data_IF_781646010310
#
_entry.id   IF_781646010310
#
_cell.length_a   1.000
_cell.length_b   1.000
_cell.length_c   1.000
_cell.angle_alpha   90.00
_cell.angle_beta   90.00
_cell.angle_gamma   90.00
#
_symmetry.space_group_name_H-M   'P 1'
#
loop_
_entity.id
_entity.type
_entity.pdbx_description
1 polymer ?
#
# COMPACT_ATOMS: atom_id res chain seq x y z
N UNK A 1 34.58 27.14 -37.10
CA UNK A 1 33.61 27.39 -36.57
C UNK A 1 33.02 26.38 -35.93
N UNK A 2 33.05 26.12 -35.02
CA UNK A 2 32.85 25.20 -34.39
C UNK A 2 31.78 24.26 -33.66
N UNK A 3 30.72 23.21 -34.02
CA UNK A 3 29.95 23.21 -33.51
C UNK A 3 29.83 22.46 -32.20
N UNK A 4 29.43 22.87 -30.84
CA UNK A 4 29.93 22.38 -29.67
C UNK A 4 28.27 21.55 -30.02
N UNK A 5 28.31 20.17 -29.95
CA UNK A 5 26.84 19.62 -29.73
C UNK A 5 27.02 19.05 -28.61
N UNK A 6 25.99 19.97 -27.74
CA UNK A 6 25.12 19.28 -26.47
C UNK A 6 24.60 18.15 -26.63
N UNK A 7 25.38 17.36 -26.25
CA UNK A 7 25.29 16.04 -26.28
C UNK A 7 24.44 15.82 -24.73
N UNK A 8 23.12 15.99 -25.27
CA UNK A 8 22.03 15.45 -24.49
C UNK A 8 22.39 13.66 -23.81
N UNK A 9 23.51 13.68 -22.80
CA UNK A 9 23.57 12.37 -22.60
C UNK A 9 22.13 11.91 -21.54
N UNK A 10 21.71 11.29 -22.37
CA UNK A 10 20.33 10.14 -22.03
C UNK A 10 20.38 9.46 -20.81
N UNK A 11 20.21 10.19 -19.32
CA UNK A 11 20.50 10.01 -17.93
C UNK A 11 20.66 8.01 -18.39
N UNK A 12 21.22 7.21 -18.67
CA UNK A 12 20.67 5.45 -18.37
C UNK A 12 20.54 5.03 -16.84
N UNK A 13 19.17 5.11 -16.61
CA UNK A 13 18.50 4.46 -15.65
C UNK A 13 19.45 2.72 -15.98
N UNK A 14 19.60 2.45 -14.58
CA UNK A 14 20.65 0.94 -14.29
C UNK A 14 19.14 -0.03 -14.52
N UNK A 15 18.66 -0.99 -14.92
CA UNK A 15 17.97 -1.82 -15.02
C UNK A 15 18.39 -3.08 -14.37
N UNK A 16 17.40 -3.39 -13.50
CA UNK A 16 17.37 -3.96 -12.20
C UNK A 16 16.56 -5.60 -12.12
N UNK A 17 16.88 -6.48 -11.91
CA UNK A 17 16.21 -7.75 -11.80
C UNK A 17 15.89 -8.80 -10.76
N UNK A 18 14.42 -9.12 -10.43
CA UNK A 18 14.35 -9.55 -9.36
C UNK A 18 13.74 -10.88 -9.96
N UNK A 19 13.98 -11.73 -11.03
CA UNK A 19 13.42 -12.96 -11.89
C UNK A 19 13.62 -13.84 -11.01
N UNK A 20 12.63 -14.74 -10.70
CA UNK A 20 12.95 -16.04 -9.66
C UNK A 20 11.50 -16.96 -9.81
N UNK A 21 11.21 -17.28 -8.69
CA UNK A 21 10.42 -18.81 -8.67
C UNK A 21 9.70 -19.04 -7.88
N UNK A 22 8.51 -19.39 -7.31
CA UNK A 22 7.80 -19.31 -6.20
C UNK A 22 7.94 -20.73 -5.54
N UNK A 23 8.93 -20.40 -4.17
CA UNK A 23 9.91 -20.96 -3.35
C UNK A 23 8.65 -21.93 -2.69
N UNK A 24 7.65 -21.93 -2.35
CA UNK A 24 6.63 -22.62 -1.71
C UNK A 24 5.28 -22.60 -2.24
N UNK A 25 4.43 -23.33 -3.09
CA UNK A 25 3.46 -23.05 -3.56
C UNK A 25 2.00 -22.86 -2.02
N UNK A 26 0.90 -22.38 -2.92
CA UNK A 26 0.21 -21.50 -1.65
C UNK A 26 0.57 -20.82 -0.81
N UNK A 27 2.04 -20.31 -0.65
CA UNK A 27 2.74 -19.01 0.12
C UNK A 27 2.39 -17.80 -0.64
N UNK A 28 2.19 -16.75 0.07
CA UNK A 28 3.00 -15.36 -0.37
C UNK A 28 4.55 -15.40 -0.22
N UNK A 29 5.24 -14.61 -1.35
CA UNK A 29 6.09 -13.88 -1.36
C UNK A 29 6.72 -12.96 -1.63
N UNK A 30 7.56 -11.95 -1.03
CA UNK A 30 8.03 -10.66 -1.46
C UNK A 30 8.59 -10.38 -2.34
N UNK A 31 8.84 -10.26 -3.45
CA UNK A 31 9.50 -10.15 -4.46
C UNK A 31 10.69 -8.49 -4.48
N UNK A 32 9.76 -7.99 -4.52
CA UNK A 32 10.53 -6.08 -4.28
C UNK A 32 10.01 -5.48 -2.99
N UNK A 33 11.13 -5.30 -2.07
CA UNK A 33 10.83 -4.17 -1.18
C UNK A 33 9.87 -2.84 -1.46
N UNK A 34 9.59 -1.97 -0.76
CA UNK A 34 9.24 -0.52 -1.23
C UNK A 34 10.23 0.08 -1.27
N UNK A 35 10.28 0.89 -3.14
CA UNK A 35 11.39 1.52 -3.25
C UNK A 35 10.67 2.76 -4.06
N UNK A 36 11.19 4.00 -3.02
CA UNK A 36 10.63 5.29 -3.16
C UNK A 36 10.51 6.09 -4.60
N UNK A 37 11.80 5.52 -5.86
CA UNK A 37 12.20 6.32 -7.12
C UNK A 37 12.13 5.41 -8.27
N UNK A 38 11.21 4.01 -7.82
CA UNK A 38 10.93 3.89 -8.89
C UNK A 38 10.31 4.27 -9.95
N UNK A 39 10.90 4.10 -10.96
CA UNK A 39 10.65 4.54 -12.67
C UNK A 39 10.17 3.81 -13.86
N UNK A 40 10.46 2.58 -13.26
CA UNK A 40 9.85 1.44 -14.65
C UNK A 40 9.57 0.01 -13.89
N UNK A 41 8.37 -0.75 -14.39
CA UNK A 41 8.61 -1.72 -13.41
C UNK A 41 7.87 -3.00 -14.73
N UNK A 42 8.37 -4.06 -14.95
CA UNK A 42 8.00 -5.21 -15.56
C UNK A 42 7.89 -6.58 -14.97
N UNK A 43 6.45 -7.35 -14.72
CA UNK A 43 6.28 -8.18 -14.38
C UNK A 43 5.58 -9.00 -15.44
N UNK A 44 5.99 -10.29 -15.49
CA UNK A 44 5.59 -11.40 -16.65
C UNK A 44 5.67 -12.29 -15.57
N UNK A 45 4.33 -13.41 -15.73
CA UNK A 45 4.40 -15.09 -15.60
C UNK A 45 4.72 -15.56 -16.87
N UNK A 46 5.94 -16.55 -16.70
CA UNK A 46 6.54 -17.66 -17.22
C UNK A 46 6.60 -18.96 -17.68
N UNK A 47 5.75 -19.30 -16.19
CA UNK A 47 4.88 -20.39 -15.77
C UNK A 47 3.29 -20.92 -16.59
N UNK A 48 3.56 -22.40 -16.57
CA UNK A 48 2.20 -23.02 -17.61
C UNK A 48 1.01 -22.45 -16.27
N UNK A 49 1.24 -22.12 -15.28
CA UNK A 49 0.11 -21.78 -14.07
C UNK A 49 -0.08 -19.96 -13.98
N UNK A 50 -1.59 -20.06 -13.61
CA UNK A 50 -1.33 -18.41 -13.13
C UNK A 50 -0.69 -18.11 -12.01
N UNK A 51 -0.59 -17.07 -12.03
CA UNK A 51 0.33 -15.92 -10.36
C UNK A 51 -1.03 -14.65 -10.55
N UNK A 52 -0.80 -14.77 -9.56
CA UNK A 52 -1.17 -13.48 -8.08
C UNK A 52 -0.23 -12.44 -7.90
N UNK A 53 -0.11 -11.07 -8.07
CA UNK A 53 0.67 -9.77 -7.67
C UNK A 53 -0.15 -9.03 -6.98
N UNK A 54 0.42 -8.75 -6.05
CA UNK A 54 -0.13 -8.22 -5.19
C UNK A 54 0.82 -6.76 -4.74
N UNK A 55 0.36 -5.53 -4.44
CA UNK A 55 1.15 -3.99 -4.45
C UNK A 55 0.35 -3.57 -3.20
N UNK A 56 1.85 -2.39 -2.17
CA UNK A 56 1.34 -1.91 -1.15
C UNK A 56 1.33 -2.43 0.14
N UNK A 57 1.28 -2.07 1.56
CA UNK A 57 1.37 -2.94 2.56
C UNK A 57 -0.34 -3.39 2.59
N UNK A 58 -0.74 -3.61 3.86
CA UNK A 58 -1.85 -4.37 4.58
C UNK A 58 -3.18 -3.42 4.30
N UNK A 59 -4.23 -3.90 4.25
CA UNK A 59 -5.56 -3.39 4.30
C UNK A 59 -6.37 -3.11 5.06
N UNK A 60 -7.39 -2.10 5.37
CA UNK A 60 -8.22 -2.50 6.62
C UNK A 60 -9.58 -1.10 5.84
N UNK A 61 -11.13 -1.49 6.32
CA UNK A 61 -11.89 -0.89 6.44
C UNK A 61 -12.40 -0.19 7.82
N UNK A 62 -12.27 1.14 8.05
CA UNK A 62 -13.65 1.61 9.03
C UNK A 62 -15.12 1.60 9.24
N UNK A 63 -15.91 1.80 9.58
CA UNK A 63 -16.99 1.45 9.84
C UNK A 63 -17.44 2.89 11.02
N UNK A 64 -18.61 3.81 10.68
CA UNK A 64 -18.81 4.84 11.92
C UNK A 64 -19.89 4.76 12.43
N UNK A 65 -20.05 5.10 13.47
CA UNK A 65 -21.24 5.10 14.68
C UNK A 65 -21.64 6.62 14.78
N UNK A 66 -22.50 7.29 14.34
CA UNK A 66 -22.35 9.21 15.15
C UNK A 66 -21.41 10.06 14.44
N UNK A 67 -21.21 9.68 13.74
CA UNK A 67 -19.49 10.18 13.05
C UNK A 67 -18.61 10.04 13.68
N UNK A 68 -18.31 9.16 14.88
CA UNK A 68 -16.74 8.65 14.66
C UNK A 68 -16.71 7.23 14.24
N UNK A 69 -15.92 6.99 14.18
CA UNK A 69 -14.98 5.16 13.79
C UNK A 69 -15.58 4.31 14.70
N UNK A 70 -16.36 3.65 14.84
CA UNK A 70 -17.26 2.72 15.45
C UNK A 70 -15.92 1.29 15.52
N UNK A 71 -15.34 1.03 14.13
CA UNK A 71 -14.69 -0.21 14.28
C UNK A 71 -13.61 -0.16 13.14
N UNK A 72 -12.81 -0.63 12.83
CA UNK A 72 -11.65 -1.23 12.02
C UNK A 72 -11.75 -2.33 11.56
N UNK A 73 -11.91 -3.14 10.28
CA UNK A 73 -12.14 -4.38 10.07
C UNK A 73 -10.51 -4.60 8.73
N UNK A 74 -10.03 -5.29 9.72
CA UNK A 74 -8.46 -5.45 8.78
C UNK A 74 -8.94 -6.72 7.71
N UNK A 75 -8.86 -5.79 6.38
CA UNK A 75 -9.63 -6.91 4.97
C UNK A 75 -8.27 -7.47 4.48
N UNK A 76 -6.75 -7.02 4.98
CA UNK A 76 -5.51 -7.69 4.63
C UNK A 76 -4.51 -7.26 5.53
N UNK A 77 -4.12 -8.70 6.42
CA UNK A 77 -3.28 -8.91 7.23
C UNK A 77 -1.81 -7.74 6.89
N UNK A 78 -1.65 -8.51 5.28
CA UNK A 78 -0.25 -8.08 5.20
C UNK A 78 0.45 -9.16 5.49
N UNK A 79 2.09 -9.00 5.29
CA UNK A 79 3.03 -9.77 5.96
C UNK A 79 4.73 -9.53 5.49
N UNK A 80 5.26 -9.89 6.04
CA UNK A 80 6.83 -9.52 6.14
C UNK A 80 7.07 -8.08 6.63
N UNK A 81 6.48 -8.01 7.63
CA UNK A 81 6.97 -6.56 8.93
C UNK A 81 8.13 -6.79 9.47
N UNK A 82 8.90 -6.19 9.91
CA UNK A 82 9.38 -6.17 11.17
C UNK A 82 9.36 -5.35 11.86
N UNK A 83 8.49 -4.56 11.95
CA UNK A 83 7.84 -3.26 12.74
C UNK A 83 6.46 -3.37 12.79
N UNK A 84 5.81 -2.56 13.74
CA UNK A 84 4.20 -2.16 13.33
C UNK A 84 4.03 -1.27 12.08
N UNK A 85 3.65 -0.99 11.09
CA UNK A 85 3.08 -0.09 10.41
C UNK A 85 2.29 1.19 10.59
N UNK A 86 2.16 2.03 9.89
CA UNK A 86 2.01 3.15 10.76
C UNK A 86 -0.21 3.21 9.77
N UNK A 87 -0.92 3.51 10.80
CA UNK A 87 -1.93 3.66 10.33
C UNK A 87 -2.70 5.34 10.33
N UNK A 88 -3.03 5.71 8.84
CA UNK A 88 -3.75 7.04 8.94
C UNK A 88 -4.78 6.89 8.13
N UNK A 89 -5.94 8.06 8.38
CA UNK A 89 -7.33 8.16 7.88
C UNK A 89 -7.46 9.16 6.96
N UNK A 90 -7.81 9.01 5.76
CA UNK A 90 -8.13 10.72 5.54
C UNK A 90 -9.39 10.42 4.51
N UNK A 91 -9.96 11.24 4.21
CA UNK A 91 -11.12 11.63 3.70
C UNK A 91 -12.37 11.74 4.93
N UNK A 92 -13.39 11.49 4.77
CA UNK A 92 -14.89 10.59 5.32
C UNK A 92 -15.68 11.89 5.58
N UNK A 93 -15.03 13.44 4.63
CA UNK A 93 -15.89 14.23 4.40
C UNK A 93 -17.16 15.00 6.03
N UNK A 94 -16.53 16.49 6.48
CA UNK A 94 -17.04 16.47 7.50
C UNK A 94 -18.66 16.98 7.16
N UNK A 95 -19.37 16.83 8.07
CA UNK A 95 -20.80 17.25 8.07
C UNK A 95 -21.13 18.37 8.43
N UNK A 96 -20.64 19.46 8.52
CA UNK A 96 -20.76 21.23 8.80
C UNK A 96 -19.45 21.81 8.61
N UNK A 97 -19.13 22.67 7.92
CA UNK A 97 -18.03 23.40 7.47
C UNK A 97 -16.85 23.07 7.81
N UNK A 98 -16.20 22.92 6.30
CA UNK A 98 -14.98 23.43 5.96
C UNK A 98 -13.84 23.39 6.91
N UNK A 99 -13.31 22.15 7.65
CA UNK A 99 -11.97 22.11 7.95
C UNK A 99 -11.81 20.63 6.85
N UNK A 100 -11.09 20.86 5.66
CA UNK A 100 -10.72 20.35 5.24
C UNK A 100 -9.07 20.77 5.32
N UNK A 101 -7.90 19.86 5.82
CA UNK A 101 -6.51 20.05 5.66
C UNK A 101 -6.33 20.17 7.27
N UNK A 102 -6.61 19.20 8.13
CA UNK A 102 -5.61 19.05 9.53
C UNK A 102 -4.97 20.56 10.33
N UNK A 103 -5.61 21.68 9.91
CA UNK A 103 -5.78 22.75 10.52
C UNK A 103 -6.69 23.18 11.92
N UNK A 104 -6.57 23.18 12.70
CA UNK A 104 -7.04 23.40 14.08
C UNK A 104 -7.60 24.67 13.20
N UNK A 105 -9.08 24.70 12.80
CA UNK A 105 -9.22 26.12 12.82
C UNK A 105 -10.52 26.18 14.26
N UNK A 106 -10.42 27.48 14.98
CA UNK A 106 -10.94 27.70 16.15
C UNK A 106 -12.52 27.54 15.96
N UNK A 107 -13.70 27.28 16.40
CA UNK A 107 -15.17 27.37 15.73
C UNK A 107 -15.45 28.14 15.86
N UNK A 108 -16.08 28.73 14.36
CA UNK A 108 -17.28 30.01 14.04
C UNK A 108 -18.19 30.26 15.74
N UNK A 109 -17.72 31.89 15.72
CA UNK A 109 -18.62 32.25 16.87
C UNK A 109 -19.91 32.25 16.61
N UNK A 110 -20.74 31.01 16.64
CA UNK A 110 -22.15 31.93 16.91
C UNK A 110 -23.07 30.73 17.86
N UNK A 111 -23.93 31.88 18.41
CA UNK A 111 -24.22 31.74 20.11
C UNK A 111 -25.26 29.88 19.97
N UNK A 112 -25.07 29.47 18.94
CA UNK A 112 -25.92 28.30 18.79
C UNK A 112 -25.03 27.12 17.48
N UNK A 113 -24.34 27.14 17.71
CA UNK A 113 -22.86 26.13 16.55
C UNK A 113 -22.79 25.22 17.93
N UNK A 114 -23.16 24.57 18.01
CA UNK A 114 -22.67 22.68 18.40
C UNK A 114 -21.65 22.00 17.40
N UNK A 115 -20.51 22.77 16.69
CA UNK A 115 -20.42 22.64 15.80
C UNK A 115 -19.10 21.71 16.66
N UNK A 116 -19.30 20.54 16.90
CA UNK A 116 -18.33 19.31 16.67
C UNK A 116 -17.16 19.24 15.74
N UNK A 117 -15.91 19.96 16.38
CA UNK A 117 -14.87 20.46 15.15
C UNK A 117 -14.30 19.15 14.92
N UNK A 118 -14.57 18.20 13.64
CA UNK A 118 -14.02 17.70 13.28
C UNK A 118 -12.45 17.18 13.70
N UNK A 119 -12.33 15.91 14.40
CA UNK A 119 -11.29 15.65 15.10
C UNK A 119 -10.73 14.19 14.09
N UNK A 120 -9.54 13.99 13.47
CA UNK A 120 -8.71 13.15 12.82
C UNK A 120 -8.80 12.04 13.82
N UNK A 121 -9.20 10.46 13.92
CA UNK A 121 -9.17 9.43 14.18
C UNK A 121 -7.59 8.84 14.56
N UNK A 122 -7.28 8.64 15.34
CA UNK A 122 -5.95 7.57 15.39
C UNK A 122 -6.15 6.26 15.96
N UNK A 123 -4.73 5.46 15.32
CA UNK A 123 -4.96 3.97 15.77
C UNK A 123 -3.61 3.33 15.39
N UNK A 124 -3.29 2.11 16.21
CA UNK A 124 -2.09 1.53 15.82
C UNK A 124 -2.09 0.17 15.25
N UNK A 125 -1.52 -0.67 14.42
CA UNK A 125 -1.26 -1.94 14.16
C UNK A 125 -1.11 -2.73 15.40
N UNK A 126 -1.80 -3.86 16.11
CA UNK A 126 -1.64 -4.97 16.97
C UNK A 126 -0.95 -5.85 16.17
N UNK A 127 0.14 -6.87 16.25
CA UNK A 127 0.85 -7.64 15.26
C UNK A 127 1.19 -9.03 15.74
N UNK A 128 1.01 -9.76 14.74
CA UNK A 128 1.37 -11.48 15.23
C UNK A 128 2.35 -11.57 14.38
N UNK A 129 2.96 -13.15 15.05
CA UNK A 129 4.02 -13.86 14.80
C UNK A 129 5.21 -13.01 15.40
N UNK A 130 6.70 -13.30 14.23
CA UNK A 130 7.91 -13.14 14.93
C UNK A 130 8.47 -11.91 14.03
N UNK A 131 9.21 -11.28 14.33
CA UNK A 131 9.98 -10.46 13.44
C UNK A 131 11.13 -11.33 12.38
N UNK A 132 11.32 -10.95 11.38
CA UNK A 132 10.88 -10.06 10.45
C UNK A 132 9.42 -10.50 9.67
N UNK A 133 8.61 -11.61 10.23
CA UNK A 133 7.33 -12.21 9.33
C UNK A 133 6.35 -12.07 10.18
N UNK A 134 6.06 -10.74 10.64
CA UNK A 134 4.87 -10.50 11.36
C UNK A 134 3.93 -9.71 10.16
N UNK A 135 2.27 -9.89 11.02
CA UNK A 135 0.96 -10.10 9.97
C UNK A 135 0.31 -8.73 10.99
N UNK A 136 -0.16 -8.07 10.46
CA UNK A 136 -1.85 -7.22 11.34
C UNK A 136 -2.38 -8.32 11.56
N UNK A 137 -2.51 -8.10 13.31
CA UNK A 137 -3.70 -9.39 13.85
C UNK A 137 -4.70 -8.75 14.07
N UNK A 138 -4.84 -7.00 14.27
CA UNK A 138 -5.73 -5.96 14.40
C UNK A 138 -5.59 -5.00 14.63
N UNK A 139 -6.19 -4.04 13.89
CA UNK A 139 -6.25 -2.26 14.32
C UNK A 139 -6.80 -1.94 15.76
N UNK A 140 -6.10 -1.22 16.57
CA UNK A 140 -6.72 -0.81 18.03
C UNK A 140 -7.10 0.73 17.12
N UNK A 141 -8.71 1.29 18.16
CA UNK A 141 -8.99 2.72 17.57
C UNK A 141 -8.01 3.70 18.94
N UNK A 142 -6.88 4.61 18.96
CA UNK A 142 -6.65 5.33 20.29
C UNK A 142 -7.91 6.83 20.65
N UNK A 143 -7.85 6.82 19.01
CA UNK A 143 -8.95 8.00 19.23
C UNK A 143 -9.91 8.16 18.06
N UNK A 144 -11.72 7.97 18.40
CA UNK A 144 -12.40 7.52 17.65
C UNK A 144 -12.59 9.04 16.32
N UNK A 145 -11.91 10.04 16.35
CA UNK A 145 -12.33 10.78 15.92
C UNK A 145 -13.47 11.48 15.74
N UNK A 146 -14.15 12.45 15.16
CA UNK A 146 -15.61 12.96 15.26
C UNK A 146 -15.35 14.07 14.17
N UNK A 147 -17.47 13.94 13.80
CA UNK A 147 -17.30 14.85 12.52
C UNK A 147 -17.41 14.01 11.49
N UNK A 148 -17.64 13.02 11.03
CA UNK A 148 -17.32 11.92 9.92
C UNK A 148 -19.10 11.80 9.15
N UNK A 149 -18.98 12.19 7.85
CA UNK A 149 -19.81 12.05 7.52
C UNK A 149 -20.16 10.62 6.82
N UNK A 150 -19.49 10.44 6.20
CA UNK A 150 -18.68 8.94 5.57
C UNK A 150 -17.65 8.23 6.09
N UNK A 151 -17.40 7.08 6.49
CA UNK A 151 -16.13 6.23 6.65
C UNK A 151 -15.05 6.78 6.23
N UNK A 152 -14.05 7.23 6.83
CA UNK A 152 -12.55 7.56 5.81
C UNK A 152 -12.07 6.24 5.22
N UNK A 153 -11.02 6.57 4.32
CA UNK A 153 -9.98 5.48 4.00
C UNK A 153 -9.15 5.50 4.98
N UNK A 154 -9.08 4.41 5.33
CA UNK A 154 -7.57 3.59 6.42
C UNK A 154 -6.41 3.34 5.65
N UNK A 155 -5.25 4.04 5.18
CA UNK A 155 -3.94 3.49 4.96
C UNK A 155 -2.93 3.00 6.22
N UNK A 156 -2.87 2.00 5.84
CA UNK A 156 -1.99 1.62 6.52
C UNK A 156 -0.19 1.28 5.70
N UNK A 157 0.89 2.32 6.07
CA UNK A 157 1.89 2.44 5.52
C UNK A 157 3.17 1.86 5.96
N UNK A 158 3.93 1.25 5.50
CA UNK A 158 5.29 1.06 5.72
C UNK A 158 5.75 1.75 6.69
N UNK A 159 6.44 1.90 7.86
CA UNK A 159 7.49 2.27 8.64
C UNK A 159 8.55 3.05 7.66
N UNK A 160 9.06 4.03 7.53
CA UNK A 160 10.30 4.45 6.90
C UNK A 160 11.40 3.35 7.14
N UNK A 161 11.55 2.62 8.24
CA UNK A 161 13.03 1.78 8.53
C UNK A 161 12.40 0.24 8.02
N UNK A 162 11.53 0.35 7.77
CA UNK A 162 11.01 -1.04 7.41
C UNK A 162 9.79 -1.30 5.88
N UNK A 163 10.73 -1.48 4.69
CA UNK A 163 10.04 -1.48 3.57
C UNK A 163 9.97 -2.71 2.55
N UNK A 164 9.61 -3.70 3.86
CA UNK A 164 9.41 -4.73 3.47
C UNK A 164 7.80 -5.30 3.79
N UNK A 165 7.23 -4.76 4.52
CA UNK A 165 5.32 -5.26 4.73
C UNK A 165 5.16 -4.99 3.44
N UNK A 166 4.31 -6.07 2.91
CA UNK A 166 3.33 -6.14 1.78
C UNK A 166 2.01 -6.86 2.06
N UNK A 167 0.91 -6.36 1.03
CA UNK A 167 -0.07 -7.17 1.43
C UNK A 167 -0.02 -8.63 0.95
N UNK A 168 -0.75 -9.45 0.99
CA UNK A 168 -0.68 -10.61 0.95
C UNK A 168 -1.72 -11.19 -0.25
N UNK A 169 -0.91 -11.05 -1.33
CA UNK A 169 -1.60 -11.95 -2.81
C UNK A 169 -2.21 -12.95 -2.52
N UNK A 170 -2.93 -13.11 -3.13
CA UNK A 170 -4.47 -14.77 -3.47
C UNK A 170 -4.94 -14.65 -4.21
N UNK A 171 -5.75 -16.26 -4.67
CA UNK A 171 -6.52 -16.35 -6.49
C UNK A 171 -7.63 -15.41 -5.99
N UNK A 172 -8.18 -14.57 -5.08
CA UNK A 172 -9.13 -13.91 -4.68
C UNK A 172 -9.21 -12.61 -4.13
N UNK A 173 -7.39 -11.98 -4.45
CA UNK A 173 -7.17 -11.08 -4.32
C UNK A 173 -5.96 -10.77 -5.04
N UNK A 174 -5.57 -9.78 -5.41
CA UNK A 174 -4.39 -9.13 -6.35
C UNK A 174 -4.89 -9.20 -7.59
N UNK A 175 -3.49 -8.95 -8.67
CA UNK A 175 -3.86 -8.94 -10.01
C UNK A 175 -3.00 -10.15 -10.47
N UNK A 176 -4.24 -11.06 -11.03
CA UNK A 176 -3.85 -12.24 -12.26
C UNK A 176 -3.13 -11.88 -13.40
N UNK A 177 -1.72 -12.87 -13.02
CA UNK A 177 -1.21 -12.48 -14.76
C UNK A 177 -1.18 -14.10 -15.05
N UNK A 178 -1.78 -14.24 -16.28
CA UNK A 178 -2.31 -15.70 -16.72
C UNK A 178 -1.04 -16.35 -16.80
N UNK A 179 -1.06 -18.00 -17.21
CA UNK A 179 -0.18 -18.65 -18.13
C UNK A 179 0.28 -17.86 -19.33
N UNK A 180 1.67 -17.91 -18.88
CA UNK A 180 2.54 -17.20 -20.06
C UNK A 180 1.92 -15.79 -20.88
N UNK A 181 1.46 -15.32 -19.67
CA UNK A 181 0.68 -13.98 -20.62
C UNK A 181 2.11 -13.19 -20.84
N UNK A 182 1.49 -11.96 -22.03
CA UNK A 182 1.88 -10.71 -22.14
C UNK A 182 2.74 -9.93 -20.75
N UNK A 183 3.45 -9.49 -21.07
CA UNK A 183 4.08 -8.66 -19.28
C UNK A 183 3.26 -7.66 -19.18
N UNK A 184 2.51 -7.48 -18.06
CA UNK A 184 2.24 -6.30 -17.77
C UNK A 184 3.66 -4.90 -17.30
N UNK A 185 3.64 -4.06 -17.60
CA UNK A 185 4.30 -2.63 -17.60
C UNK A 185 3.68 -1.66 -17.63
N UNK A 186 4.39 -0.89 -16.26
CA UNK A 186 4.47 -0.12 -15.67
C UNK A 186 5.41 1.01 -15.88
N UNK A 187 5.61 2.73 -16.45
CA UNK A 187 6.48 3.84 -16.52
C UNK A 187 5.72 5.15 -16.22
N UNK A 188 6.81 5.75 -15.91
CA UNK A 188 6.58 7.07 -15.34
C UNK A 188 5.90 7.25 -14.06
N UNK A 189 5.20 8.41 -14.03
CA UNK A 189 4.04 8.38 -13.15
C UNK A 189 3.14 7.51 -12.40
N UNK A 190 2.80 6.61 -13.52
CA UNK A 190 2.00 5.47 -12.93
C UNK A 190 2.92 4.32 -12.69
N UNK A 191 3.92 4.42 -12.31
CA UNK A 191 4.88 3.08 -11.70
C UNK A 191 4.35 3.32 -9.85
N UNK A 192 4.17 1.75 -9.78
CA UNK A 192 4.08 2.09 -8.04
C UNK A 192 5.85 1.77 -7.37
N UNK A 193 5.27 2.22 -6.48
CA UNK A 193 6.75 2.26 -5.49
C UNK A 193 6.56 1.57 -4.87
N UNK A 194 5.56 0.81 -4.17
CA UNK A 194 5.08 0.09 -3.08
C UNK A 194 5.83 -1.43 -3.33
N UNK A 195 5.94 -2.12 -1.84
CA UNK A 195 6.15 -3.49 -2.10
C UNK A 195 4.99 -4.84 -3.10
N UNK A 196 6.10 -5.07 -3.34
CA UNK A 196 5.63 -6.04 -4.35
C UNK A 196 5.70 -7.84 -4.29
N UNK A 197 4.96 -8.37 -4.11
CA UNK A 197 4.61 -9.60 -3.69
C UNK A 197 4.05 -10.91 -4.36
N UNK A 198 4.22 -11.57 -4.38
CA UNK A 198 3.51 -12.77 -5.68
C UNK A 198 2.60 -14.52 -5.11
N UNK A 199 2.03 -14.60 -5.29
CA UNK A 199 1.62 -15.79 -4.85
C UNK A 199 1.13 -16.62 -6.06
N UNK A 200 1.67 -18.12 -5.98
CA UNK A 200 1.45 -18.61 -6.80
C UNK A 200 1.07 -20.55 -5.78
N UNK A 201 0.14 -21.64 -6.84
CA UNK A 201 0.04 -22.59 -5.98
C UNK A 201 0.58 -23.55 -5.92
N UNK A 202 1.42 -23.41 -6.68
CA UNK A 202 2.92 -24.85 -7.27
C UNK A 202 4.05 -23.96 -7.04
N UNK A 203 4.92 -24.59 -6.05
CA UNK A 203 6.35 -24.22 -6.29
C UNK A 203 6.70 -24.73 -7.69
N UNK A 204 8.00 -23.76 -7.88
CA UNK A 204 8.65 -23.17 -8.78
C UNK A 204 7.95 -22.89 -10.12
N UNK A 205 6.73 -22.05 -9.94
CA UNK A 205 6.31 -21.27 -11.01
C UNK A 205 7.11 -20.08 -10.91
N UNK A 206 7.57 -20.01 -12.40
CA UNK A 206 8.47 -18.91 -13.01
C UNK A 206 7.61 -17.79 -12.83
N UNK A 207 8.37 -16.68 -13.04
CA UNK A 207 8.31 -14.93 -13.01
C UNK A 207 9.63 -14.18 -13.43
N UNK A 208 9.21 -12.74 -14.44
CA UNK A 208 9.82 -12.11 -14.85
C UNK A 208 9.93 -10.82 -13.65
N UNK A 209 10.70 -10.18 -13.44
CA UNK A 209 10.05 -8.93 -12.25
C UNK A 209 11.84 -7.90 -12.51
N UNK A 210 11.66 -7.20 -13.62
CA UNK A 210 12.75 -6.16 -13.49
C UNK A 210 12.00 -4.37 -13.45
N UNK A 211 13.14 -4.15 -13.13
CA UNK A 211 12.50 -2.07 -12.53
C UNK A 211 13.89 -1.25 -12.76
N UNK A 212 13.40 -0.16 -12.51
CA UNK A 212 14.43 1.31 -13.01
C UNK A 212 13.68 1.96 -11.88
N UNK A 213 14.78 2.74 -11.38
CA UNK A 213 15.12 4.10 -10.73
C UNK A 213 15.03 5.15 -11.15
#
# INVERSE_FOLDING_TARGET
>A
MQLVGSGNQAKRHPLFTADGSVTTGGTPQLILPETPSRSFLMLQNVSAGPLWFEFGSARATAALTNGAISSITVTNAGFNFSKPPVVRFAGGGYSGNTAFLGLNQPGGDGPNSSIVAGRVARAHCVMTGSAPNLSISSIVIDDHGAGYAIAPYVFIMNSDLDPYGCAVPSATSGMLLSAASAPYLLNGTSCFTDAIAVFGATTGQAFLCRWMT
#
